data_IF_417208697778
#
_entry.id   IF_417208697778
#
_cell.length_a   1.000
_cell.length_b   1.000
_cell.length_c   1.000
_cell.angle_alpha   90.00
_cell.angle_beta   90.00
_cell.angle_gamma   90.00
#
_symmetry.space_group_name_H-M   'P 1'
#
loop_
_entity.id
_entity.type
_entity.pdbx_description
1 polymer ?
#
# COMPACT_ATOMS: atom_id res chain seq x y z
N UNK A 1 10.89 0.69 -19.96
CA UNK A 1 10.46 1.46 -19.66
C UNK A 1 9.36 2.03 -18.89
N UNK A 2 9.59 2.85 -17.99
CA UNK A 2 8.97 2.97 -16.92
C UNK A 2 7.68 3.96 -16.96
N UNK A 3 6.84 3.71 -16.63
CA UNK A 3 5.23 3.70 -16.45
C UNK A 3 4.96 4.92 -15.01
N UNK A 4 3.69 5.76 -15.86
CA UNK A 4 3.36 6.47 -14.81
C UNK A 4 1.95 6.20 -13.69
N UNK A 5 1.98 6.21 -12.64
CA UNK A 5 1.01 5.67 -11.84
C UNK A 5 0.70 7.08 -10.81
N UNK A 6 -0.71 7.97 -11.19
CA UNK A 6 -0.76 8.81 -10.45
C UNK A 6 -1.61 8.33 -9.68
N UNK A 7 -1.24 9.04 -8.32
CA UNK A 7 -2.06 8.78 -6.86
C UNK A 7 -2.82 9.88 -6.05
N UNK A 8 -3.36 9.77 -5.33
CA UNK A 8 -3.52 10.91 -4.64
C UNK A 8 -3.07 10.32 -3.33
N UNK A 9 -2.54 10.99 -2.15
CA UNK A 9 -2.20 10.64 -0.67
C UNK A 9 -3.28 11.25 0.08
N UNK A 10 -3.56 10.22 0.84
CA UNK A 10 -4.34 10.67 2.29
C UNK A 10 -3.60 11.75 2.64
N UNK A 11 -4.30 12.85 2.93
CA UNK A 11 -3.59 13.85 4.45
C UNK A 11 -2.41 13.38 5.62
N UNK A 12 -2.68 12.28 5.96
CA UNK A 12 -1.55 11.93 6.91
C UNK A 12 -0.57 11.51 6.52
N UNK A 13 -1.00 10.21 5.70
CA UNK A 13 0.55 9.93 4.96
C UNK A 13 1.23 11.09 4.21
N UNK A 14 0.48 11.64 3.20
CA UNK A 14 1.31 12.68 3.09
C UNK A 14 2.35 13.72 3.77
N UNK A 15 1.51 13.90 5.08
CA UNK A 15 2.03 14.89 6.28
C UNK A 15 3.42 13.99 6.53
N UNK A 16 3.36 12.79 7.36
CA UNK A 16 3.90 11.79 7.31
C UNK A 16 5.37 12.13 6.03
N UNK A 17 4.98 11.90 5.08
CA UNK A 17 5.92 11.35 4.19
C UNK A 17 7.00 12.91 3.80
N UNK A 18 5.73 14.04 4.18
CA UNK A 18 6.63 15.32 3.63
C UNK A 18 7.39 16.15 4.64
N UNK A 19 7.14 15.70 6.28
CA UNK A 19 8.22 15.75 7.12
C UNK A 19 9.44 14.99 7.30
N UNK A 20 9.22 14.10 6.56
CA UNK A 20 10.89 12.97 6.18
C UNK A 20 11.49 13.61 4.81
N UNK A 21 10.49 14.08 4.14
CA UNK A 21 11.13 14.36 2.48
C UNK A 21 11.44 16.08 3.26
N UNK A 22 10.93 16.81 3.46
CA UNK A 22 11.77 18.14 4.23
C UNK A 22 12.82 17.75 5.40
N UNK A 23 13.32 17.03 5.53
CA UNK A 23 14.04 16.63 6.45
C UNK A 23 15.43 16.01 5.81
N UNK A 24 14.95 15.58 4.54
CA UNK A 24 16.37 14.92 3.70
C UNK A 24 16.27 15.80 2.86
N UNK A 25 15.93 16.85 2.54
CA UNK A 25 16.10 17.93 1.42
C UNK A 25 15.37 17.39 0.01
N UNK A 26 14.68 16.47 -0.18
CA UNK A 26 14.04 16.36 -1.30
C UNK A 26 12.32 16.10 -1.35
N UNK A 27 12.04 16.29 -2.66
CA UNK A 27 10.71 16.41 -2.91
C UNK A 27 9.92 15.46 -2.41
N UNK A 28 8.15 15.61 -2.21
CA UNK A 28 7.04 14.92 -2.04
C UNK A 28 7.36 13.59 -2.88
N UNK A 29 7.12 13.59 -4.21
CA UNK A 29 7.17 13.17 -4.95
C UNK A 29 8.57 11.96 -5.08
N UNK A 30 9.76 12.66 -4.94
CA UNK A 30 10.43 11.63 -5.28
C UNK A 30 10.98 10.66 -3.75
N UNK A 31 10.13 10.96 -2.67
CA UNK A 31 10.62 9.95 -1.65
C UNK A 31 9.37 9.29 -1.40
N UNK A 32 7.93 9.71 -2.01
CA UNK A 32 7.17 8.90 -1.82
C UNK A 32 7.06 7.40 -2.92
N UNK A 33 8.24 7.87 -3.85
CA UNK A 33 8.31 6.94 -4.91
C UNK A 33 8.91 5.86 -4.27
N UNK A 34 10.43 6.58 -3.62
CA UNK A 34 11.39 5.45 -3.03
C UNK A 34 10.48 4.34 -1.92
N UNK A 35 9.40 4.84 -1.74
CA UNK A 35 8.61 4.09 -0.55
C UNK A 35 8.19 2.91 -1.43
N UNK A 36 7.64 3.30 -2.53
CA UNK A 36 6.85 2.54 -2.88
C UNK A 36 8.07 1.05 -3.42
N UNK A 37 8.77 1.51 -3.78
CA UNK A 37 9.96 0.58 -4.91
C UNK A 37 10.76 -0.22 -3.85
N UNK A 38 11.05 0.89 -2.29
CA UNK A 38 11.45 -0.24 -1.59
C UNK A 38 10.20 -1.22 -0.90
N UNK A 39 9.34 -0.90 -0.75
CA UNK A 39 8.57 -2.06 -0.30
C UNK A 39 7.96 -2.94 -1.80
N UNK A 40 7.77 -2.99 -2.70
CA UNK A 40 8.16 -3.76 -3.87
C UNK A 40 8.81 -4.75 -3.50
N UNK A 41 10.09 -4.08 -3.76
CA UNK A 41 11.56 -4.67 -3.65
C UNK A 41 11.33 -5.59 -2.51
N UNK A 42 10.84 -5.51 -1.20
CA UNK A 42 11.06 -6.70 -0.22
C UNK A 42 9.53 -7.38 -0.67
N UNK A 43 8.57 -7.53 -1.61
CA UNK A 43 7.88 -8.43 -1.55
C UNK A 43 8.82 -9.11 -3.12
N UNK A 44 9.27 -8.47 -4.19
CA UNK A 44 9.99 -9.20 -4.76
C UNK A 44 10.65 -10.72 -4.12
N UNK A 45 11.62 -10.17 -2.94
CA UNK A 45 12.46 -10.78 -2.80
C UNK A 45 11.76 -11.89 -2.15
N UNK A 46 10.38 -12.21 -1.04
CA UNK A 46 9.78 -12.93 -0.43
C UNK A 46 8.85 -13.94 -1.54
N UNK A 47 8.57 -13.22 -2.44
CA UNK A 47 6.83 -13.93 -3.67
C UNK A 47 6.08 -13.43 -3.02
N UNK A 48 5.11 -12.94 -4.17
CA UNK A 48 3.81 -12.97 -4.06
C UNK A 48 2.72 -13.53 -3.36
N UNK A 49 3.38 -15.03 -3.32
CA UNK A 49 2.43 -16.22 -2.86
C UNK A 49 3.15 -16.03 -1.21
N UNK A 50 3.69 -15.06 -0.66
CA UNK A 50 3.77 -15.01 0.80
C UNK A 50 3.59 -13.80 1.32
N UNK A 51 2.50 -13.44 0.87
CA UNK A 51 2.07 -11.95 0.94
C UNK A 51 0.63 -12.17 2.19
N UNK A 52 0.64 -11.62 3.14
CA UNK A 52 -1.19 -12.01 3.19
C UNK A 52 -2.10 -10.56 3.73
N UNK A 53 -3.37 -10.77 3.32
CA UNK A 53 -3.91 -9.94 3.23
C UNK A 53 -5.26 -10.06 4.12
N UNK A 54 -4.72 -9.84 5.50
CA UNK A 54 -5.88 -10.54 6.13
C UNK A 54 -6.92 -9.19 6.40
N UNK A 55 -8.21 -10.00 7.13
CA UNK A 55 -9.19 -8.64 7.76
C UNK A 55 -8.84 -8.50 9.22
N UNK A 56 -9.64 -7.37 9.50
CA UNK A 56 -9.52 -7.30 10.97
C UNK A 56 -9.21 -8.19 12.10
N UNK A 57 -10.25 -9.37 11.54
CA UNK A 57 -10.84 -9.58 12.72
C UNK A 57 -9.64 -11.23 12.81
N UNK A 58 -8.70 -11.50 11.71
CA UNK A 58 -7.71 -12.81 11.78
C UNK A 58 -6.46 -12.24 11.69
N UNK A 59 -6.03 -10.67 11.71
CA UNK A 59 -4.66 -9.95 11.29
C UNK A 59 -3.89 -10.68 11.84
N UNK A 60 -3.77 -10.47 13.34
CA UNK A 60 -2.59 -11.03 14.47
C UNK A 60 -2.46 -12.27 14.19
N UNK A 61 -3.64 -13.46 14.39
CA UNK A 61 -3.58 -14.91 14.16
C UNK A 61 -3.16 -15.25 13.14
N UNK A 62 -3.57 -14.66 12.08
CA UNK A 62 -2.84 -15.33 10.80
C UNK A 62 -1.02 -15.03 10.53
N UNK A 63 -0.98 -13.81 10.78
CA UNK A 63 0.34 -13.26 10.97
C UNK A 63 1.20 -13.99 11.86
N UNK A 64 0.70 -14.38 12.91
CA UNK A 64 1.57 -15.08 14.21
C UNK A 64 1.86 -16.88 13.61
N UNK A 65 0.56 -17.22 13.07
CA UNK A 65 0.42 -18.68 12.63
C UNK A 65 1.92 -18.82 11.68
N UNK A 66 1.69 -18.09 10.38
CA UNK A 66 2.98 -17.87 9.68
C UNK A 66 4.33 -18.39 10.08
N UNK A 67 4.83 -16.71 10.96
CA UNK A 67 5.72 -16.73 11.77
C UNK A 67 6.22 -18.08 12.61
N UNK A 68 5.06 -18.51 12.89
CA UNK A 68 5.20 -19.63 13.74
C UNK A 68 6.14 -20.45 13.24
N UNK A 69 5.58 -21.14 11.92
CA UNK A 69 6.15 -21.94 10.64
C UNK A 69 7.17 -21.13 10.23
N UNK A 70 8.05 -20.52 10.46
CA UNK A 70 8.95 -19.82 9.98
C UNK A 70 8.90 -19.43 8.58
N UNK A 71 7.87 -19.02 7.68
CA UNK A 71 7.76 -18.61 6.54
C UNK A 71 8.18 -17.28 6.35
N UNK A 72 8.74 -16.80 5.45
CA UNK A 72 9.05 -14.91 5.20
C UNK A 72 7.64 -14.59 4.72
N UNK A 73 6.84 -13.66 5.34
CA UNK A 73 5.31 -13.36 5.18
C UNK A 73 5.94 -11.82 4.93
N UNK A 74 5.24 -11.00 3.74
CA UNK A 74 4.82 -9.82 3.75
C UNK A 74 3.43 -9.59 4.14
N UNK A 75 3.06 -8.88 5.39
CA UNK A 75 1.76 -8.86 6.01
C UNK A 75 1.21 -7.55 5.66
N UNK A 76 -0.22 -7.65 4.98
CA UNK A 76 -0.78 -6.07 4.66
C UNK A 76 -1.22 -5.59 5.51
N UNK A 77 -1.98 -4.66 5.68
CA UNK A 77 -2.27 -4.01 6.75
C UNK A 77 -3.59 -4.47 7.02
N UNK A 78 -4.37 -4.25 8.08
CA UNK A 78 -6.04 -4.76 7.63
C UNK A 78 -6.47 -4.19 6.87
N UNK A 79 -7.33 -4.60 6.33
CA UNK A 79 -8.27 -3.83 5.45
C UNK A 79 -8.79 -2.64 6.11
N UNK A 80 -9.21 -2.64 7.21
CA UNK A 80 -10.11 -1.75 7.40
C UNK A 80 -9.34 -0.13 7.47
N UNK A 81 -7.58 -0.68 8.35
CA UNK A 81 -6.48 0.71 8.00
C UNK A 81 -6.51 0.93 6.78
N UNK A 82 -6.75 0.16 5.96
CA UNK A 82 -6.33 0.66 4.92
C UNK A 82 -7.46 1.30 4.24
N UNK A 83 -8.38 1.15 4.39
CA UNK A 83 -9.36 2.11 3.67
C UNK A 83 -9.29 3.30 4.77
N UNK A 84 -9.02 2.78 5.75
CA UNK A 84 -8.80 4.84 6.89
C UNK A 84 -8.36 5.79 5.86
N UNK A 85 -6.76 5.03 5.18
CA UNK A 85 -6.40 5.57 4.99
C UNK A 85 -6.13 6.22 3.41
N UNK A 86 -6.99 5.47 2.69
CA UNK A 86 -7.35 5.37 0.71
C UNK A 86 -8.49 6.89 0.40
N UNK A 87 -7.87 7.57 0.18
CA UNK A 87 -9.10 8.69 0.15
C UNK A 87 -10.21 8.34 -1.43
N UNK A 88 -11.46 8.94 -0.63
CA UNK A 88 -12.38 8.42 -1.64
C UNK A 88 -12.43 9.20 -3.05
N UNK A 89 -11.90 8.68 -3.86
CA UNK A 89 -12.08 8.74 -5.29
C UNK A 89 -10.94 10.05 -5.69
N UNK A 90 -10.00 10.17 -4.93
CA UNK A 90 -9.47 11.47 -5.03
C UNK A 90 -9.89 13.05 -4.37
N UNK A 91 -11.31 12.66 -4.05
CA UNK A 91 -11.96 13.91 -3.09
C UNK A 91 -12.20 13.66 -2.06
N UNK A 92 -12.81 14.92 -0.86
CA UNK A 92 -12.78 14.82 0.26
C UNK A 92 -12.05 15.41 1.11
N UNK A 93 -12.41 15.64 1.94
CA UNK A 93 -11.38 16.55 3.24
C UNK A 93 -9.80 15.73 3.20
N UNK A 94 -9.80 14.49 3.18
CA UNK A 94 -8.77 13.56 3.41
C UNK A 94 -7.47 13.15 2.47
N UNK A 95 -8.23 13.85 1.08
CA UNK A 95 -7.31 13.59 -0.23
C UNK A 95 -6.26 14.79 -0.07
N UNK A 96 -5.26 14.44 0.29
CA UNK A 96 -4.10 15.22 -0.41
C UNK A 96 -3.40 15.46 -1.26
N UNK A 97 -2.55 15.60 -1.78
CA UNK A 97 -1.55 16.32 -2.82
C UNK A 97 -1.82 14.70 -3.66
N UNK A 98 -1.74 15.20 -5.23
CA UNK A 98 -1.07 13.94 -6.10
C UNK A 98 0.66 13.67 -6.43
N UNK A 99 0.23 12.64 -6.62
CA UNK A 99 1.90 12.47 -6.81
C UNK A 99 1.70 11.38 -7.57
N UNK A 100 3.11 11.10 -8.51
CA UNK A 100 3.51 10.95 -9.60
C UNK A 100 4.26 9.83 -9.66
N UNK A 101 4.07 8.33 -9.72
CA UNK A 101 4.87 7.19 -9.44
C UNK A 101 5.12 6.72 -10.41
N UNK A 102 6.91 6.56 -10.52
CA UNK A 102 7.27 6.23 -11.78
C UNK A 102 8.03 4.96 -11.56
N UNK A 103 7.17 3.63 -12.43
CA UNK A 103 7.62 2.42 -11.58
C UNK A 103 8.00 1.38 -13.46
N UNK A 104 9.03 0.52 -13.35
CA UNK A 104 9.24 -0.39 -14.01
C UNK A 104 7.78 -1.27 -14.63
N UNK A 105 8.40 -1.96 -15.59
CA UNK A 105 7.13 -2.59 -16.21
C UNK A 105 6.65 -3.89 -14.76
N UNK A 106 8.04 -4.47 -14.55
CA UNK A 106 8.02 -5.34 -13.50
C UNK A 106 7.35 -4.99 -12.12
N UNK A 107 7.46 -3.83 -11.81
CA UNK A 107 6.67 -3.58 -10.33
C UNK A 107 5.34 -3.08 -10.51
N UNK A 108 4.96 -2.76 -12.17
CA UNK A 108 3.69 -2.53 -11.95
C UNK A 108 2.72 -3.86 -12.19
N UNK A 109 3.67 -5.14 -12.97
CA UNK A 109 2.96 -6.29 -13.04
C UNK A 109 2.75 -6.49 -11.32
N UNK A 110 3.72 -6.52 -10.77
CA UNK A 110 3.66 -7.25 -9.19
C UNK A 110 2.54 -6.35 -8.63
N UNK A 111 2.04 -4.96 -8.64
CA UNK A 111 1.01 -4.53 -8.28
C UNK A 111 -0.32 -5.17 -8.73
N UNK A 112 -0.27 -5.68 -9.74
CA UNK A 112 -1.50 -6.08 -10.33
C UNK A 112 -1.64 -7.69 -9.70
N UNK A 113 -0.37 -8.38 -9.40
CA UNK A 113 -0.74 -9.33 -9.18
C UNK A 113 -0.81 -9.35 -7.31
N UNK A 114 -0.36 -8.56 -7.15
CA UNK A 114 -0.82 -7.96 -5.45
C UNK A 114 -2.35 -7.65 -5.34
N UNK A 115 -3.05 -6.95 -6.35
CA UNK A 115 -3.92 -6.09 -6.51
C UNK A 115 -5.27 -7.63 -6.52
N UNK A 116 -4.92 -8.76 -7.70
CA UNK A 116 -5.46 -9.37 -8.18
C UNK A 116 -5.71 -10.19 -6.59
N UNK A 117 -4.94 -10.86 -5.78
CA UNK A 117 -4.80 -11.90 -4.63
C UNK A 117 -5.44 -10.85 -3.66
N UNK A 118 -5.48 -9.59 -3.55
CA UNK A 118 -6.36 -9.25 -2.69
C UNK A 118 -8.11 -9.22 -2.82
N UNK A 119 -8.12 -8.86 -3.94
CA UNK A 119 -9.28 -8.81 -4.77
C UNK A 119 -10.31 -9.93 -4.09
N UNK A 120 -9.37 -11.56 -4.25
CA UNK A 120 -9.75 -12.83 -3.90
C UNK A 120 -10.84 -12.84 -2.69
N UNK A 121 -9.68 -12.18 -1.72
CA UNK A 121 -10.54 -11.50 -0.37
C UNK A 121 -12.17 -11.27 -0.24
N UNK A 122 -12.43 -10.58 -1.66
CA UNK A 122 -13.80 -10.31 -2.19
C UNK A 122 -14.71 -9.39 -1.00
N UNK A 123 -14.10 -8.03 -1.43
CA UNK A 123 -14.14 -6.93 -0.44
C UNK A 123 -15.16 -5.79 -1.98
N UNK A 124 -14.73 -6.39 -3.15
CA UNK A 124 -15.58 -5.39 -3.76
C UNK A 124 -16.61 -5.98 -4.70
N UNK A 125 -17.15 -4.80 -4.93
CA UNK A 125 -18.49 -5.35 -5.85
C UNK A 125 -18.81 -4.30 -7.07
N UNK A 126 -18.24 -3.94 -7.93
CA UNK A 126 -18.52 -3.05 -8.61
C UNK A 126 -18.97 -4.11 -9.99
N UNK A 127 -19.28 -3.64 -11.22
CA UNK A 127 -19.79 -4.13 -12.29
C UNK A 127 -18.36 -4.23 -13.14
N UNK A 128 -17.59 -3.56 -13.19
CA UNK A 128 -16.70 -3.48 -14.15
C UNK A 128 -15.17 -3.97 -13.45
N UNK A 129 -14.45 -4.80 -14.29
CA UNK A 129 -13.55 -5.14 -13.73
C UNK A 129 -12.41 -4.23 -13.94
N UNK A 130 -12.40 -3.22 -14.67
CA UNK A 130 -11.25 -2.74 -14.47
C UNK A 130 -11.35 -1.44 -12.95
N UNK A 131 -12.56 -1.13 -12.71
CA UNK A 131 -12.30 -0.34 -11.47
C UNK A 131 -12.45 -1.14 -10.21
N UNK A 132 -12.48 -2.60 -10.42
CA UNK A 132 -12.15 -3.35 -9.73
C UNK A 132 -10.08 -3.59 -9.07
N UNK A 133 -10.10 -3.52 -10.51
CA UNK A 133 -8.26 -3.60 -9.99
C UNK A 133 -8.13 -2.12 -9.49
N UNK A 134 -8.71 -1.07 -9.84
CA UNK A 134 -8.17 0.06 -9.59
C UNK A 134 -8.38 0.19 -8.09
N UNK A 135 -9.63 0.14 -7.86
CA UNK A 135 -9.83 0.40 -6.07
C UNK A 135 -8.78 -0.43 -5.66
N UNK A 136 -8.67 -1.72 -5.77
CA UNK A 136 -7.60 -2.75 -5.14
C UNK A 136 -6.08 -2.16 -5.26
N UNK A 137 -5.68 -1.37 -6.42
CA UNK A 137 -4.84 -0.91 -6.45
C UNK A 137 -4.33 0.27 -5.59
N UNK A 138 -5.12 1.16 -5.30
CA UNK A 138 -5.14 1.78 -4.74
C UNK A 138 -5.23 1.45 -2.97
N UNK A 139 -5.93 0.23 -2.92
CA UNK A 139 -5.30 -0.35 -1.44
C UNK A 139 -4.00 -1.01 -1.14
N UNK A 140 -3.57 -1.37 -2.21
CA UNK A 140 -1.97 -2.14 -2.60
C UNK A 140 -0.95 -0.87 -2.18
N UNK A 141 -1.49 0.05 -2.72
CA UNK A 141 -0.49 1.26 -2.68
C UNK A 141 -0.15 1.85 -1.02
N UNK A 142 -1.51 2.16 -0.46
CA UNK A 142 -1.88 2.36 1.00
C UNK A 142 -0.95 1.27 1.32
N UNK A 143 -1.33 0.49 1.64
CA UNK A 143 -0.62 -0.82 2.24
C UNK A 143 0.72 -0.87 2.50
N UNK A 144 1.12 0.11 0.82
CA UNK A 144 2.52 -0.78 0.52
C UNK A 144 3.41 0.78 1.67
N UNK A 145 2.83 1.47 2.14
CA UNK A 145 2.93 2.95 2.82
C UNK A 145 2.56 2.78 4.03
N UNK A 146 2.02 2.16 4.45
CA UNK A 146 1.75 1.85 5.91
C UNK A 146 2.73 0.77 6.37
N UNK A 147 2.99 0.04 5.40
CA UNK A 147 4.01 -0.92 5.84
C UNK A 147 5.35 -0.42 6.26
N UNK A 148 5.54 0.78 5.42
CA UNK A 148 6.94 1.10 5.71
C UNK A 148 7.46 1.77 6.34
N UNK A 149 8.38 1.79 7.53
CA UNK A 149 8.93 1.90 8.59
C UNK A 149 8.83 3.00 9.18
N UNK A 150 8.87 4.11 8.07
CA UNK A 150 8.69 5.93 7.87
C UNK A 150 7.03 6.07 8.81
N UNK A 151 6.25 4.93 8.41
CA UNK A 151 5.05 5.84 8.12
C UNK A 151 4.37 4.55 9.95
N UNK A 152 4.90 3.76 10.14
CA UNK A 152 4.78 2.94 11.63
C UNK A 152 4.28 3.93 12.63
N UNK A 153 4.27 5.79 12.63
CA UNK A 153 3.75 6.01 13.77
C UNK A 153 2.48 6.27 13.47
N UNK A 154 1.40 6.28 12.39
CA UNK A 154 0.70 6.23 12.04
C UNK A 154 0.09 5.06 12.45
N UNK A 155 0.45 3.96 12.30
CA UNK A 155 -0.54 2.51 13.06
C UNK A 155 -0.47 2.55 14.07
N UNK A 156 0.65 2.64 15.30
CA UNK A 156 0.71 3.26 16.54
C UNK A 156 -0.18 4.08 17.22
N UNK A 157 -0.63 5.35 16.85
CA UNK A 157 -1.24 6.45 16.95
C UNK A 157 -3.09 5.94 17.07
N UNK A 158 -2.99 5.38 16.39
CA UNK A 158 -4.85 4.95 16.63
C UNK A 158 -5.12 4.48 17.66
N UNK A 159 -6.29 5.09 17.84
CA UNK A 159 -6.73 4.73 19.41
C UNK A 159 -8.24 4.47 19.23
#
# INVERSE_FOLDING_TARGET
>A
MKERVRIRLHVDIEAAIQREATRQGIKLGTLTNRIVKEELGKIQSIGVDRCLFPDAVNYERDRGEREHRGEAVYTFPAFELRERYTPSNGRGINAGSQVTLCLEPEQIALLRQLAEKDRIRGTWKTSEDDEIVIVSYRFILVGLFLKNPLLQDLLQTRK
#
